data_IF_966158458407
#
_entry.id   IF_966158458407
#
_cell.length_a   1.000
_cell.length_b   1.000
_cell.length_c   1.000
_cell.angle_alpha   90.00
_cell.angle_beta   90.00
_cell.angle_gamma   90.00
#
_symmetry.space_group_name_H-M   'P 1'
#
loop_
_entity.id
_entity.type
_entity.pdbx_description
1 polymer ?
#
# COMPACT_ATOMS: atom_id res chain seq x y z
N UNK A 1 13.98 -43.06 10.36
CA UNK A 1 13.30 -41.70 9.42
C UNK A 1 12.55 -41.36 10.00
N UNK A 2 12.11 -40.16 10.48
CA UNK A 2 10.77 -39.70 11.15
C UNK A 2 10.02 -39.70 10.28
N UNK A 3 8.79 -40.54 10.31
CA UNK A 3 8.01 -39.75 9.34
C UNK A 3 7.16 -38.47 9.84
N UNK A 4 7.07 -37.88 8.83
CA UNK A 4 6.14 -36.08 8.92
C UNK A 4 5.18 -36.18 9.30
N UNK A 5 4.58 -35.48 10.17
CA UNK A 5 3.32 -35.18 10.53
C UNK A 5 2.43 -34.28 9.24
N UNK A 6 1.72 -34.57 7.66
CA UNK A 6 1.58 -34.24 6.95
C UNK A 6 1.03 -32.78 7.19
N UNK A 7 -0.30 -33.03 8.48
CA UNK A 7 -0.86 -32.29 9.06
C UNK A 7 -0.61 -30.75 9.57
N UNK A 8 0.69 -31.20 9.89
CA UNK A 8 1.43 -30.40 10.05
C UNK A 8 2.43 -29.54 9.30
N UNK A 9 2.74 -30.09 7.82
CA UNK A 9 3.23 -29.94 6.91
C UNK A 9 2.09 -28.82 6.01
N UNK A 10 0.60 -29.30 6.17
CA UNK A 10 -0.26 -29.23 5.18
C UNK A 10 -0.60 -27.33 5.85
N UNK A 11 -0.52 -27.41 6.73
CA UNK A 11 -1.08 -26.43 7.61
C UNK A 11 -0.25 -25.11 7.45
N UNK A 12 0.94 -25.60 7.74
CA UNK A 12 2.04 -24.89 7.50
C UNK A 12 2.32 -24.43 5.88
N UNK A 13 2.44 -24.80 5.20
CA UNK A 13 2.55 -24.48 3.35
C UNK A 13 1.41 -23.88 3.39
N UNK A 14 0.01 -24.00 3.74
CA UNK A 14 -0.95 -23.09 3.85
C UNK A 14 -0.68 -21.54 4.25
N UNK A 15 -0.50 -21.05 5.28
CA UNK A 15 0.29 -19.94 6.17
C UNK A 15 1.37 -19.37 5.10
N UNK A 16 2.44 -20.72 4.73
CA UNK A 16 3.07 -19.90 3.82
C UNK A 16 2.86 -18.97 2.37
N UNK A 17 1.76 -19.69 1.95
CA UNK A 17 0.94 -19.34 0.86
C UNK A 17 0.23 -18.04 1.44
N UNK A 18 -0.45 -17.83 2.07
CA UNK A 18 -0.92 -17.06 2.76
C UNK A 18 -0.26 -14.94 3.19
N UNK A 19 1.13 -15.91 3.26
CA UNK A 19 2.13 -14.60 3.89
C UNK A 19 2.76 -14.07 2.08
N UNK A 20 2.95 -15.11 1.26
CA UNK A 20 2.97 -14.73 -0.36
C UNK A 20 2.10 -14.11 -0.64
N UNK A 21 0.72 -14.75 -1.04
CA UNK A 21 -0.56 -14.19 -1.52
C UNK A 21 -0.61 -12.38 -0.65
N UNK A 22 -0.11 -12.06 0.61
CA UNK A 22 -0.34 -10.96 1.23
C UNK A 22 0.80 -9.78 0.86
N UNK A 23 1.58 -10.55 0.14
CA UNK A 23 3.17 -9.64 0.11
C UNK A 23 3.16 -9.50 -1.64
N UNK A 24 2.62 -10.27 -2.34
CA UNK A 24 2.28 -9.65 -3.52
C UNK A 24 0.67 -8.96 -3.59
N UNK A 25 -0.31 -9.00 -3.13
CA UNK A 25 -0.78 -7.64 -2.55
C UNK A 25 -0.53 -6.76 -2.39
N UNK A 26 0.24 -6.40 -1.43
CA UNK A 26 0.99 -5.57 -0.96
C UNK A 26 1.81 -4.50 -1.88
N UNK A 27 2.36 -5.30 -2.96
CA UNK A 27 2.59 -4.41 -4.12
C UNK A 27 1.82 -3.99 -5.21
N UNK A 28 0.82 -5.06 -5.14
CA UNK A 28 -0.15 -4.75 -6.12
C UNK A 28 -1.13 -3.22 -5.30
N UNK A 29 -1.36 -2.94 -4.28
CA UNK A 29 -1.73 -1.90 -3.98
C UNK A 29 -0.95 -0.52 -3.76
N UNK A 30 0.63 -0.76 -3.54
CA UNK A 30 1.69 0.03 -3.80
C UNK A 30 1.62 0.83 -5.30
N UNK A 31 0.93 -0.02 -6.57
CA UNK A 31 1.01 0.35 -7.86
C UNK A 31 -0.20 0.98 -7.81
N UNK A 32 -1.23 0.55 -7.15
CA UNK A 32 -2.57 1.49 -7.60
C UNK A 32 -2.84 2.94 -6.36
N UNK A 33 -1.79 3.24 -5.47
CA UNK A 33 -1.27 4.46 -4.89
C UNK A 33 -0.67 5.21 -5.71
N UNK A 34 0.28 4.51 -6.25
CA UNK A 34 1.48 5.31 -7.50
C UNK A 34 0.86 5.88 -8.94
N UNK A 35 -0.30 5.03 -9.07
CA UNK A 35 -0.97 5.82 -10.04
C UNK A 35 -1.96 6.38 -9.81
N UNK A 36 -2.77 6.17 -8.45
CA UNK A 36 -3.59 7.34 -8.50
C UNK A 36 -5.11 6.65 -8.82
N UNK A 37 -4.94 5.20 -8.77
CA UNK A 37 -6.50 4.42 -9.45
C UNK A 37 -7.14 4.36 -7.88
N UNK A 38 -6.88 4.52 -6.85
CA UNK A 38 -7.43 4.46 -5.61
C UNK A 38 -8.45 5.92 -5.32
N UNK A 39 -7.90 7.03 -5.59
CA UNK A 39 -8.29 8.70 -5.72
C UNK A 39 -9.45 8.46 -6.87
N UNK A 40 -8.77 8.11 -7.86
CA UNK A 40 -10.26 7.93 -9.33
C UNK A 40 -11.31 7.10 -8.88
N UNK A 41 -11.02 6.13 -8.10
CA UNK A 41 -12.29 5.07 -7.80
C UNK A 41 -13.20 5.85 -6.52
N UNK A 42 -12.34 5.93 -5.97
CA UNK A 42 -13.02 7.20 -4.43
C UNK A 42 -14.06 8.03 -5.12
N UNK A 43 -14.12 8.48 -6.13
CA UNK A 43 -14.65 9.55 -7.17
C UNK A 43 -15.34 8.85 -8.17
N UNK A 44 -15.68 7.81 -8.37
CA UNK A 44 -16.39 7.57 -9.46
C UNK A 44 -17.46 6.34 -8.50
N UNK A 45 -18.63 6.16 -8.93
CA UNK A 45 -19.66 5.87 -8.96
C UNK A 45 -18.91 4.21 -9.42
N UNK A 46 -19.66 2.52 -9.25
CA UNK A 46 -19.42 1.70 -10.06
C UNK A 46 -19.10 1.89 -11.70
N UNK A 47 -17.70 1.52 -12.00
CA UNK A 47 -17.73 1.99 -13.12
C UNK A 47 -16.63 0.57 -13.74
N UNK A 48 -16.58 0.57 -15.26
CA UNK A 48 -15.79 -0.70 -16.36
C UNK A 48 -14.31 -0.20 -15.63
N UNK A 49 -13.69 -1.28 -16.72
CA UNK A 49 -12.03 -0.80 -16.08
C UNK A 49 -11.89 0.02 -17.17
N UNK A 50 -12.53 0.09 -18.46
CA UNK A 50 -12.54 1.50 -19.81
C UNK A 50 -12.89 2.36 -18.65
N UNK A 51 -13.80 2.89 -18.30
CA UNK A 51 -14.09 4.23 -17.63
C UNK A 51 -13.10 4.34 -16.71
N UNK A 52 -12.55 3.32 -15.69
CA UNK A 52 -11.56 3.59 -14.67
C UNK A 52 -10.18 4.31 -15.39
N UNK A 53 -10.29 3.56 -16.53
CA UNK A 53 -8.62 3.82 -17.15
C UNK A 53 -9.01 5.05 -17.89
N UNK A 54 -9.86 5.58 -18.57
CA UNK A 54 -10.09 6.64 -19.45
C UNK A 54 -10.16 7.82 -17.78
N UNK A 55 -10.51 8.09 -16.85
CA UNK A 55 -10.80 8.87 -16.12
C UNK A 55 -9.18 9.11 -15.32
N UNK A 56 -8.75 7.76 -15.11
CA UNK A 56 -7.53 7.98 -14.74
C UNK A 56 -6.42 8.20 -15.61
N UNK A 57 -6.72 8.32 -17.25
CA UNK A 57 -5.86 8.63 -18.10
C UNK A 57 -4.78 7.16 -17.93
N UNK A 58 -5.03 6.16 -17.55
CA UNK A 58 -4.25 4.62 -17.81
C UNK A 58 -4.01 3.96 -18.90
N UNK A 59 -3.55 2.91 -19.02
CA UNK A 59 -3.59 2.03 -20.25
C UNK A 59 -5.21 0.77 -20.11
N UNK A 60 -5.67 0.75 -19.90
CA UNK A 60 -7.29 0.02 -19.69
C UNK A 60 -6.31 -1.68 -19.65
N UNK A 61 -5.81 -2.13 -20.27
CA UNK A 61 -5.01 -3.10 -20.32
C UNK A 61 -4.96 -3.53 -18.49
N UNK A 62 -3.05 -2.51 -18.28
CA UNK A 62 -2.85 -2.43 -17.16
C UNK A 62 -4.01 -2.26 -15.61
N UNK A 63 -4.99 -1.50 -16.15
CA UNK A 63 -6.12 -1.40 -15.24
C UNK A 63 -6.94 -2.29 -14.68
N UNK A 64 -7.20 -3.10 -15.74
CA UNK A 64 -8.13 -4.19 -15.46
C UNK A 64 -7.56 -5.38 -15.13
N UNK A 65 -6.18 -5.80 -15.68
CA UNK A 65 -5.20 -6.99 -14.87
C UNK A 65 -4.81 -6.35 -13.36
N UNK A 66 -4.55 -4.96 -13.08
CA UNK A 66 -4.67 -4.44 -11.56
C UNK A 66 -6.21 -4.33 -10.56
N UNK A 67 -7.10 -4.33 -11.52
CA UNK A 67 -8.16 -4.47 -11.05
C UNK A 67 -9.28 -6.26 -10.60
N UNK A 68 -8.57 -7.06 -11.29
CA UNK A 68 -8.78 -8.40 -10.84
C UNK A 68 -7.87 -9.11 -9.83
N UNK A 69 -6.53 -8.30 -9.61
CA UNK A 69 -5.92 -8.89 -8.39
C UNK A 69 -6.72 -7.90 -7.30
N UNK A 70 -6.97 -6.84 -7.15
CA UNK A 70 -7.79 -6.11 -6.20
C UNK A 70 -8.97 -7.00 -5.51
N UNK A 71 -9.56 -7.61 -6.81
CA UNK A 71 -10.91 -8.20 -6.38
C UNK A 71 -10.68 -9.64 -6.18
N UNK A 72 -9.96 -10.04 -6.27
CA UNK A 72 -9.61 -11.53 -5.48
C UNK A 72 -8.69 -11.29 -4.49
N UNK A 73 -7.95 -9.94 -3.89
CA UNK A 73 -7.70 -9.45 -2.91
C UNK A 73 -8.55 -8.98 -1.98
N UNK A 74 -9.96 -8.91 -2.48
CA UNK A 74 -10.85 -8.14 -1.54
C UNK A 74 -10.92 -6.76 -1.00
N UNK A 75 -10.30 -6.35 -2.12
CA UNK A 75 -9.63 -4.65 -1.70
C UNK A 75 -11.22 -3.93 -2.36
N UNK A 76 -11.60 -4.53 -3.83
CA UNK A 76 -12.19 -3.44 -4.77
C UNK A 76 -13.21 -4.94 -4.80
N UNK A 77 -14.55 -4.19 -4.71
CA UNK A 77 -16.01 -5.50 -5.55
C UNK A 77 -16.16 -4.71 -6.57
N UNK A 78 -16.40 -6.30 -7.12
CA UNK A 78 -16.69 -5.95 -9.20
C UNK A 78 -18.22 -6.70 -9.18
N UNK A 79 -19.09 -6.36 -9.90
CA UNK A 79 -20.39 -6.92 -9.94
C UNK A 79 -20.26 -7.40 -11.47
N UNK A 80 -20.62 -9.30 -11.83
CA UNK A 80 -20.50 -9.50 -13.18
C UNK A 80 -21.46 -9.05 -13.92
N UNK A 81 -22.68 -8.87 -13.33
CA UNK A 81 -24.02 -8.19 -14.13
C UNK A 81 -23.74 -6.92 -14.90
N UNK A 82 -23.21 -6.25 -13.95
CA UNK A 82 -23.06 -4.86 -15.30
C UNK A 82 -21.59 -4.68 -15.64
N UNK A 83 -20.60 -5.46 -15.19
CA UNK A 83 -19.03 -5.77 -15.34
C UNK A 83 -18.45 -4.33 -14.69
N UNK A 84 -18.80 -3.91 -13.85
CA UNK A 84 -18.39 -2.61 -12.70
C UNK A 84 -17.61 -3.09 -11.98
N UNK A 85 -16.62 -2.30 -11.25
CA UNK A 85 -15.80 -1.96 -10.41
C UNK A 85 -16.04 -1.02 -9.25
N UNK A 86 -16.30 -1.21 -7.98
CA UNK A 86 -16.19 0.03 -7.07
C UNK A 86 -15.94 -0.50 -5.90
N UNK A 87 -14.56 0.56 -5.28
CA UNK A 87 -14.07 0.90 -4.14
C UNK A 87 -15.29 1.35 -3.05
N UNK A 88 -15.59 0.96 -2.17
CA UNK A 88 -16.06 1.23 -0.81
C UNK A 88 -15.21 2.55 -0.21
N UNK A 89 -16.42 3.00 0.67
CA UNK A 89 -15.89 3.97 1.26
C UNK A 89 -15.37 4.08 2.52
N UNK A 90 -15.53 2.66 3.25
CA UNK A 90 -15.20 2.41 4.02
C UNK A 90 -13.20 1.58 3.53
N UNK A 91 -13.28 1.18 2.51
CA UNK A 91 -12.05 0.75 2.31
C UNK A 91 -11.15 2.13 1.59
N UNK A 92 -11.91 3.09 0.69
CA UNK A 92 -11.18 4.41 0.63
C UNK A 92 -10.69 5.53 1.24
N UNK A 93 -11.38 5.06 2.95
CA UNK A 93 -10.90 5.76 4.02
C UNK A 93 -9.43 5.67 4.43
N UNK A 94 -9.02 4.63 4.10
CA UNK A 94 -7.78 3.77 4.25
C UNK A 94 -6.59 3.95 2.96
N UNK A 95 -7.49 4.07 1.60
CA UNK A 95 -7.11 3.85 1.02
C UNK A 95 -5.99 4.91 0.06
N UNK A 96 -6.84 5.99 0.63
CA UNK A 96 -6.65 7.59 -0.09
C UNK A 96 -6.05 8.34 0.46
N UNK A 97 -5.64 9.87 0.24
CA UNK A 97 -4.93 10.78 0.61
C UNK A 97 -5.80 11.34 1.68
N UNK A 98 -7.47 11.34 1.79
CA UNK A 98 -7.95 11.63 3.19
C UNK A 98 -7.59 11.01 4.55
N UNK A 99 -7.00 10.15 4.40
CA UNK A 99 -6.42 9.20 5.57
C UNK A 99 -5.31 9.80 5.92
N UNK A 100 -4.66 11.10 5.09
CA UNK A 100 -3.88 11.11 5.49
C UNK A 100 -2.17 10.62 5.93
N UNK A 101 -1.35 10.61 7.47
CA UNK A 101 -0.42 9.45 7.65
C UNK A 101 -0.95 8.33 7.96
N UNK A 102 -2.05 8.14 7.96
CA UNK A 102 -2.85 7.04 8.60
C UNK A 102 -3.01 6.08 6.80
N UNK A 103 -2.46 6.51 5.75
CA UNK A 103 -2.79 5.98 4.54
C UNK A 103 -2.05 4.90 4.33
N UNK A 104 -2.68 3.72 3.81
CA UNK A 104 -1.72 2.38 4.28
C UNK A 104 -2.21 1.87 2.60
N UNK A 105 -2.17 2.67 1.83
CA UNK A 105 -1.92 2.18 0.57
C UNK A 105 -0.42 2.50 0.04
N UNK A 106 0.12 4.16 0.63
CA UNK A 106 1.43 4.70 0.37
C UNK A 106 1.95 3.85 1.36
N UNK A 107 1.87 3.16 2.74
CA UNK A 107 2.59 2.44 3.58
C UNK A 107 3.23 1.05 3.03
N UNK A 108 2.32 0.56 1.57
CA UNK A 108 2.88 -0.30 1.46
C UNK A 108 3.88 -0.64 0.60
N UNK A 109 4.64 0.59 -0.20
CA UNK A 109 5.97 1.18 -0.74
C UNK A 109 7.06 0.64 0.53
N UNK A 110 6.69 0.26 1.83
CA UNK A 110 7.87 0.07 2.16
C UNK A 110 8.43 -1.33 1.79
N UNK A 111 7.37 -2.57 1.48
CA UNK A 111 8.04 -3.52 0.49
C UNK A 111 8.67 -3.70 -0.46
N UNK A 112 8.73 -2.98 -1.33
CA UNK A 112 9.35 -2.84 -2.66
C UNK A 112 11.08 -2.42 -2.63
N UNK A 113 10.47 -1.47 -2.00
CA UNK A 113 11.88 -0.32 -1.38
C UNK A 113 12.62 -1.64 -0.32
N UNK A 114 12.24 -2.02 0.71
CA UNK A 114 12.95 -2.89 1.75
C UNK A 114 13.65 -4.52 0.51
N UNK A 115 13.02 -4.77 -0.69
CA UNK A 115 13.02 -5.84 -1.28
C UNK A 115 13.88 -5.62 -2.39
N UNK A 116 14.29 -4.22 -2.69
CA UNK A 116 15.37 -3.63 -3.71
C UNK A 116 16.78 -3.86 -2.97
N UNK A 117 17.05 -4.13 -1.76
CA UNK A 117 18.26 -4.06 -0.83
C UNK A 117 18.22 -5.63 -0.60
N UNK A 118 17.71 -6.58 -0.32
CA UNK A 118 17.77 -8.17 -0.01
C UNK A 118 18.67 -8.62 -0.58
N UNK A 119 19.12 -8.62 -1.79
CA UNK A 119 20.36 -9.55 -2.32
C UNK A 119 21.58 -8.48 -1.92
N UNK A 120 21.74 -7.91 -1.51
CA UNK A 120 22.71 -7.14 -0.84
C UNK A 120 22.80 -7.61 0.87
N UNK A 121 21.64 -7.62 1.58
CA UNK A 121 21.49 -8.35 2.65
C UNK A 121 22.13 -9.23 2.90
N UNK A 122 22.27 -10.05 2.00
CA UNK A 122 22.07 -11.53 1.74
C UNK A 122 23.45 -12.15 1.47
N UNK A 123 24.11 -11.23 0.72
CA UNK A 123 25.89 -11.17 0.90
C UNK A 123 26.52 -10.66 2.15
N UNK A 124 25.97 -9.68 2.91
CA UNK A 124 26.57 -9.64 3.91
C UNK A 124 26.35 -10.45 4.98
N UNK A 125 25.26 -11.31 5.06
CA UNK A 125 25.09 -12.19 6.16
C UNK A 125 26.27 -13.37 5.66
N UNK A 126 27.32 -13.62 4.57
CA UNK A 126 28.16 -14.25 4.51
C UNK A 126 29.67 -13.38 4.81
N UNK A 127 29.29 -12.02 4.55
CA UNK A 127 31.01 -10.97 4.66
C UNK A 127 31.16 -10.46 5.49
N UNK A 128 30.13 -10.16 6.09
CA UNK A 128 29.96 -9.22 7.25
C UNK A 128 30.02 -7.61 6.52
N UNK A 129 29.58 -7.01 7.82
CA UNK A 129 29.71 -5.35 7.14
C UNK A 129 27.95 -5.08 7.02
N UNK A 130 27.66 -4.21 6.44
CA UNK A 130 26.00 -3.35 6.80
C UNK A 130 25.82 -2.89 4.64
N UNK A 131 24.43 -2.90 5.35
CA UNK A 131 24.27 -1.91 3.87
C UNK A 131 24.25 -0.24 4.36
N UNK A 132 24.47 0.48 3.25
CA UNK A 132 24.95 1.59 3.60
C UNK A 132 23.47 2.60 3.63
N UNK A 133 23.62 3.61 4.49
CA UNK A 133 22.13 4.50 4.62
C UNK A 133 21.78 5.09 3.17
N UNK A 134 22.68 5.57 2.74
CA UNK A 134 22.86 6.22 0.65
C UNK A 134 22.28 4.85 0.44
N UNK A 135 21.73 3.84 0.48
CA UNK A 135 21.45 2.96 -0.82
C UNK A 135 19.46 2.37 -0.19
N UNK A 136 18.97 3.30 0.75
CA UNK A 136 17.32 3.52 0.94
C UNK A 136 16.73 4.88 0.56
N UNK A 137 16.97 5.55 -0.61
CA UNK A 137 16.96 6.67 -0.91
C UNK A 137 15.26 7.00 -0.49
N UNK A 138 14.48 5.80 -1.42
CA UNK A 138 13.19 5.74 -1.38
C UNK A 138 12.38 5.47 -0.01
N UNK A 139 12.98 4.56 0.30
CA UNK A 139 12.50 4.21 1.94
C UNK A 139 12.43 5.83 2.40
N UNK A 140 13.80 6.38 2.61
CA UNK A 140 13.95 7.64 3.43
C UNK A 140 13.10 8.87 2.78
N UNK A 141 13.03 9.26 2.00
CA UNK A 141 11.92 9.79 1.46
C UNK A 141 10.03 9.47 1.54
N UNK A 142 9.87 8.19 1.94
CA UNK A 142 8.71 8.16 1.78
C UNK A 142 8.65 8.25 3.18
N UNK A 143 9.99 7.52 4.56
CA UNK A 143 9.47 8.09 6.15
C UNK A 143 9.70 9.42 5.96
N UNK A 144 10.47 10.40 5.53
CA UNK A 144 10.01 11.93 5.72
C UNK A 144 9.26 12.53 5.57
N UNK A 145 8.33 12.23 4.37
CA UNK A 145 6.95 13.14 4.07
C UNK A 145 5.95 12.36 5.36
N UNK A 146 6.06 10.70 5.43
CA UNK A 146 5.25 10.37 6.51
C UNK A 146 5.63 11.26 7.51
N UNK A 147 6.58 11.15 8.25
CA UNK A 147 6.63 11.89 9.49
C UNK A 147 6.56 13.20 9.75
N UNK A 148 6.52 14.09 8.69
CA UNK A 148 6.22 15.43 7.86
C UNK A 148 4.60 15.76 8.41
N UNK A 149 3.87 14.47 7.45
CA UNK A 149 2.44 14.88 7.80
C UNK A 149 1.62 14.64 9.20
N UNK A 150 2.61 13.14 9.77
CA UNK A 150 2.29 13.53 11.27
C UNK A 150 2.95 14.19 12.27
N UNK A 151 3.99 15.20 12.11
CA UNK A 151 4.26 16.52 12.86
C UNK A 151 3.17 17.53 12.39
N UNK A 152 3.31 17.49 11.15
CA UNK A 152 1.73 18.90 11.03
C UNK A 152 0.69 18.82 11.65
N UNK A 153 -0.03 17.24 11.21
CA UNK A 153 -1.00 16.81 12.15
C UNK A 153 -0.83 16.90 13.77
N UNK A 154 0.24 16.91 14.64
CA UNK A 154 0.14 16.97 15.80
C UNK A 154 0.18 18.13 16.03
N UNK A 155 1.15 19.10 15.40
CA UNK A 155 1.03 20.70 15.87
C UNK A 155 -0.18 21.45 15.30
N UNK A 156 -0.63 21.21 14.54
CA UNK A 156 -2.30 21.49 14.26
C UNK A 156 -3.18 20.85 15.31
N UNK A 157 -3.70 19.77 15.50
CA UNK A 157 -4.25 19.19 16.32
C UNK A 157 -4.09 19.59 17.48
N UNK A 158 -2.95 19.28 18.20
CA UNK A 158 -2.62 18.86 19.91
C UNK A 158 -1.98 20.16 20.40
N UNK A 159 -1.24 20.72 19.46
CA UNK A 159 0.02 22.05 20.50
C UNK A 159 -0.53 23.06 20.11
N UNK A 160 -1.00 23.36 19.10
CA UNK A 160 -1.39 24.77 18.22
C UNK A 160 -2.62 25.39 19.49
N UNK A 161 -3.87 24.27 19.76
CA UNK A 161 -5.07 24.42 20.68
C UNK A 161 -4.22 24.65 21.96
N UNK A 162 -3.00 24.39 22.76
CA UNK A 162 -2.64 24.44 24.12
C UNK A 162 -1.78 25.72 23.99
N UNK A 163 -1.70 26.29 23.24
CA UNK A 163 -0.80 27.66 23.45
C UNK A 163 -1.55 29.06 22.83
N UNK A 164 -2.67 29.16 22.81
CA UNK A 164 -3.55 29.90 21.95
C UNK A 164 -3.29 31.38 22.09
N UNK A 165 -2.45 31.80 22.90
CA UNK A 165 -1.68 33.59 22.69
C UNK A 165 -0.86 33.15 21.45
N UNK A 166 0.00 32.27 21.48
CA UNK A 166 0.54 32.21 20.07
C UNK A 166 -0.26 32.50 18.90
N UNK A 167 -1.49 31.84 18.07
CA UNK A 167 -2.05 31.44 17.49
C UNK A 167 -2.45 32.91 17.42
N UNK A 168 -2.99 33.98 18.23
CA UNK A 168 -3.61 35.22 18.54
C UNK A 168 -3.09 36.12 17.40
N UNK A 169 -1.38 35.38 17.68
CA UNK A 169 0.13 36.69 17.53
C UNK A 169 0.43 36.35 15.92
N UNK A 170 -0.09 35.21 15.52
CA UNK A 170 0.41 34.85 14.09
C UNK A 170 -0.81 35.54 12.95
#
# INVERSE_FOLDING_TARGET
MNDLDQAKVNAFSEKMLDILNGSMLSLTIGIGYQTGLFEVMANLPPSTSEQIAAVAELKERYVREWLAAMVVGQIIDYDPTTNTYSLSAEHASVLTKVAGPNNMARLTLVIPFLASVQKTIVNHFHKGGGVSYSAYPDFMNLWAEINADRFDATITQKILPLMPDVVEKM
#
